data_IF_176881467923
#
_entry.id   IF_176881467923
#
_cell.length_a   1.000
_cell.length_b   1.000
_cell.length_c   1.000
_cell.angle_alpha   90.00
_cell.angle_beta   90.00
_cell.angle_gamma   90.00
#
_symmetry.space_group_name_H-M   'P 1'
#
loop_
_entity.id
_entity.type
_entity.pdbx_description
1 polymer ?
#
# COMPACT_ATOMS: atom_id res chain seq x y z
N UNK A 1 4.71 -1.45 1.00
CA UNK A 1 5.67 -2.04 0.69
C UNK A 1 5.34 -3.11 1.88
N UNK A 2 4.71 -4.60 1.74
CA UNK A 2 4.87 -5.60 2.93
C UNK A 2 5.55 -6.75 2.19
N UNK A 3 6.18 -6.97 3.58
CA UNK A 3 7.64 -8.01 3.31
C UNK A 3 7.35 -9.48 3.25
N UNK A 4 5.59 -9.69 3.52
CA UNK A 4 5.42 -11.13 3.56
C UNK A 4 3.89 -11.04 3.69
N UNK A 5 3.60 -11.27 2.29
CA UNK A 5 2.36 -11.22 1.09
C UNK A 5 1.75 -12.89 1.44
N UNK A 6 1.14 -13.64 2.54
CA UNK A 6 0.83 -15.06 2.24
C UNK A 6 0.02 -15.04 1.06
N UNK A 7 0.40 -15.97 0.12
CA UNK A 7 -0.10 -16.05 -1.26
C UNK A 7 -0.89 -17.80 -1.35
N UNK A 8 -1.66 -18.15 -2.15
CA UNK A 8 -1.91 -19.59 -2.51
C UNK A 8 -1.02 -19.68 -3.71
N UNK A 9 -0.13 -20.65 -3.84
CA UNK A 9 0.57 -20.86 -4.81
C UNK A 9 -0.10 -22.31 -5.45
N UNK A 10 0.02 -22.39 -6.85
CA UNK A 10 -0.83 -23.41 -7.29
C UNK A 10 0.57 -24.27 -7.44
N UNK A 11 0.34 -25.66 -6.70
CA UNK A 11 1.55 -26.95 -6.78
C UNK A 11 0.57 -27.89 -7.36
N UNK A 12 1.60 -28.94 -8.07
CA UNK A 12 0.95 -30.36 -8.10
C UNK A 12 0.29 -31.09 -7.17
N UNK A 13 0.52 -30.88 -6.27
CA UNK A 13 -0.30 -31.82 -5.24
C UNK A 13 -1.11 -30.68 -3.81
N UNK A 14 -1.78 -29.42 -5.28
CA UNK A 14 -2.77 -28.75 -4.36
C UNK A 14 -1.67 -26.96 -4.08
N UNK A 15 -3.31 -25.64 -3.50
CA UNK A 15 -2.48 -24.70 -3.61
C UNK A 15 -1.67 -24.92 -2.15
N UNK A 16 -0.61 -24.74 -2.26
CA UNK A 16 0.25 -24.34 -0.80
C UNK A 16 0.61 -22.44 -0.52
N UNK A 17 0.31 -22.32 0.70
CA UNK A 17 0.63 -20.94 1.31
C UNK A 17 2.26 -20.52 1.18
N UNK A 18 2.58 -19.49 0.63
CA UNK A 18 3.70 -18.94 0.30
C UNK A 18 4.23 -17.36 0.24
N UNK A 19 4.78 -17.07 1.24
CA UNK A 19 5.02 -15.66 1.48
C UNK A 19 5.89 -15.06 0.45
N UNK A 20 5.14 -13.74 -0.22
CA UNK A 20 5.95 -12.99 -1.48
C UNK A 20 5.77 -11.14 -0.85
N UNK A 21 6.86 -10.82 -1.52
CA UNK A 21 6.88 -9.65 -1.41
C UNK A 21 5.44 -8.85 -2.17
N UNK A 22 4.66 -7.72 -1.42
CA UNK A 22 4.23 -7.23 -2.18
C UNK A 22 4.19 -5.36 -2.20
N UNK A 23 4.11 -5.11 -2.88
CA UNK A 23 4.54 -3.43 -3.39
C UNK A 23 3.11 -2.74 -4.24
N UNK A 24 2.89 -1.92 -3.50
CA UNK A 24 1.89 -0.56 -4.10
C UNK A 24 3.08 0.79 -4.47
N UNK A 25 2.78 1.21 -5.79
CA UNK A 25 3.74 2.29 -6.25
C UNK A 25 2.42 3.82 -5.98
N UNK A 26 3.12 4.85 -5.33
CA UNK A 26 2.32 5.88 -5.16
C UNK A 26 2.07 6.58 -6.44
N UNK A 27 2.72 6.37 -7.20
CA UNK A 27 2.52 7.31 -8.57
C UNK A 27 1.11 6.53 -9.32
N UNK A 28 0.44 5.30 -8.75
CA UNK A 28 -0.52 4.76 -9.50
C UNK A 28 -1.70 5.11 -8.43
N UNK A 29 -1.41 6.22 -7.29
CA UNK A 29 -2.51 6.61 -6.26
C UNK A 29 -3.92 6.95 -6.91
N UNK A 30 -5.06 6.68 -6.41
CA UNK A 30 -6.24 7.56 -6.61
C UNK A 30 -6.88 8.18 -5.31
N UNK A 31 -7.47 8.81 -5.53
CA UNK A 31 -8.20 9.59 -4.34
C UNK A 31 -7.26 10.54 -3.78
N UNK A 32 -6.57 11.22 -4.91
CA UNK A 32 -5.22 12.26 -4.20
C UNK A 32 -5.54 13.65 -3.88
N UNK A 33 -5.14 14.35 -2.94
CA UNK A 33 -5.36 15.80 -3.06
C UNK A 33 -5.27 16.64 -4.36
N UNK A 34 -6.21 17.30 -4.31
CA UNK A 34 -6.24 18.06 -5.75
C UNK A 34 -5.23 19.63 -5.58
N UNK A 35 -5.48 20.09 -4.33
CA UNK A 35 -4.71 21.54 -3.66
C UNK A 35 -3.37 21.23 -3.28
N UNK A 36 -3.52 20.34 -2.42
CA UNK A 36 -1.98 20.31 -1.47
C UNK A 36 -0.91 19.76 -2.25
N UNK A 37 0.02 20.08 -3.09
CA UNK A 37 1.05 19.96 -3.81
C UNK A 37 2.23 19.91 -2.81
N UNK A 38 2.82 18.91 -2.58
CA UNK A 38 4.18 18.66 -2.38
C UNK A 38 5.52 17.98 -3.47
N UNK A 39 6.42 19.56 -3.42
CA UNK A 39 7.14 19.16 -4.55
C UNK A 39 6.55 19.20 -6.46
N UNK A 40 5.46 19.48 -6.33
CA UNK A 40 4.74 19.80 -7.54
C UNK A 40 4.00 18.53 -7.66
N UNK A 41 3.42 17.48 -6.62
CA UNK A 41 2.78 16.20 -7.27
C UNK A 41 2.00 16.54 -5.91
N UNK A 42 0.74 15.89 -6.35
CA UNK A 42 -0.49 15.75 -5.14
C UNK A 42 0.53 14.98 -3.85
N UNK A 43 -0.18 15.37 -2.89
CA UNK A 43 -0.21 14.39 -1.93
C UNK A 43 -1.13 13.24 -1.58
N UNK A 44 -0.68 12.58 -0.98
CA UNK A 44 -1.41 11.45 -0.48
C UNK A 44 -2.29 11.14 0.88
N UNK A 45 -3.07 10.61 1.25
CA UNK A 45 -3.63 11.40 2.66
C UNK A 45 -4.16 9.67 2.57
N UNK A 46 -4.80 9.61 3.96
CA UNK A 46 -5.37 8.38 4.52
C UNK A 46 -6.85 7.52 3.53
N UNK A 47 -7.07 8.70 3.24
CA UNK A 47 -8.30 8.56 2.01
C UNK A 47 -7.67 7.68 0.22
N UNK A 48 -6.35 8.17 0.34
CA UNK A 48 -5.96 7.83 -1.28
C UNK A 48 -5.77 6.36 -1.40
N UNK A 49 -5.59 5.54 -2.50
CA UNK A 49 -4.99 3.90 -2.50
C UNK A 49 -4.54 4.17 -3.86
N UNK A 50 -4.28 2.88 -4.13
CA UNK A 50 -3.10 2.68 -4.82
C UNK A 50 -3.80 1.01 -5.26
N UNK A 51 -4.11 1.25 -6.59
CA UNK A 51 -5.63 0.48 -6.97
C UNK A 51 -4.62 -1.50 -7.44
N UNK A 52 -3.26 -1.28 -7.50
CA UNK A 52 -2.91 -2.51 -7.74
C UNK A 52 -1.65 -2.84 -7.27
N UNK A 53 -1.00 -4.02 -7.12
CA UNK A 53 -0.52 -4.19 -6.18
C UNK A 53 0.79 -5.33 -7.35
N UNK A 54 2.18 -5.43 -7.15
CA UNK A 54 3.55 -6.16 -7.60
C UNK A 54 4.06 -6.73 -6.39
N UNK A 55 4.38 -8.12 -6.99
CA UNK A 55 5.31 -9.06 -6.18
C UNK A 55 4.53 -10.08 -5.96
N UNK A 56 3.62 -10.68 -6.00
CA UNK A 56 2.69 -11.66 -5.31
C UNK A 56 1.80 -12.30 -6.14
N UNK A 57 2.20 -12.13 -7.81
CA UNK A 57 1.71 -12.70 -8.89
C UNK A 57 1.92 -14.20 -8.97
N UNK A 58 3.06 -14.74 -8.58
CA UNK A 58 3.10 -16.05 -8.54
C UNK A 58 1.98 -17.16 -7.73
N UNK A 59 1.36 -16.62 -6.39
CA UNK A 59 0.23 -16.85 -5.57
C UNK A 59 -1.03 -16.52 -6.22
N UNK A 60 -1.36 -17.57 -7.72
CA UNK A 60 -2.06 -17.34 -8.52
C UNK A 60 -3.56 -17.72 -8.49
N UNK A 61 -3.49 -18.65 -6.86
CA UNK A 61 -4.55 -18.81 -6.13
C UNK A 61 -5.49 -18.31 -5.03
N UNK A 62 -4.95 -17.01 -5.05
CA UNK A 62 -5.36 -15.98 -4.44
C UNK A 62 -4.32 -15.45 -3.03
N UNK A 63 -4.59 -14.77 -2.58
CA UNK A 63 -4.07 -14.19 -0.55
C UNK A 63 -4.64 -15.53 0.34
N UNK A 64 -3.66 -16.04 0.98
CA UNK A 64 -4.29 -16.66 1.79
C UNK A 64 -5.51 -16.72 2.71
N UNK A 65 -5.77 -15.09 3.17
CA UNK A 65 -6.83 -14.43 3.84
C UNK A 65 -7.03 -13.23 3.25
N UNK A 66 -7.23 -12.76 1.87
CA UNK A 66 -8.43 -12.20 1.16
C UNK A 66 -8.48 -12.76 -0.08
N UNK A 67 -8.00 -13.89 -0.59
CA UNK A 67 -8.84 -14.39 -1.58
C UNK A 67 -7.59 -13.35 -2.73
N UNK A 68 -7.26 -12.61 -2.77
CA UNK A 68 -6.81 -11.66 -3.66
C UNK A 68 -5.24 -11.55 -3.86
N UNK A 69 -4.69 -11.21 -4.94
CA UNK A 69 -3.47 -11.01 -5.57
C UNK A 69 -3.54 -9.73 -6.13
N UNK A 70 -2.37 -8.96 -6.47
CA UNK A 70 -2.48 -7.76 -7.30
C UNK A 70 -3.58 -6.61 -6.99
N UNK A 71 -4.34 -6.85 -5.74
CA UNK A 71 -5.28 -5.78 -5.53
C UNK A 71 -5.08 -4.42 -4.69
N UNK A 72 -5.98 -3.57 -4.28
CA UNK A 72 -5.48 -2.14 -3.53
C UNK A 72 -4.58 -2.36 -2.43
N UNK A 73 -3.73 -1.04 -2.47
CA UNK A 73 -3.16 -1.08 -1.03
C UNK A 73 -4.08 0.39 0.07
N UNK A 74 -4.41 0.24 1.08
CA UNK A 74 -5.14 1.28 1.90
C UNK A 74 -3.79 1.38 2.63
N UNK A 75 -3.98 3.04 3.15
CA UNK A 75 -3.31 3.30 4.32
C UNK A 75 -4.22 3.26 5.71
N UNK A 76 -3.73 2.16 6.68
CA UNK A 76 -3.98 1.68 8.07
C UNK A 76 -4.21 3.04 8.49
N UNK A 77 -3.23 4.34 8.68
CA UNK A 77 -3.23 5.17 9.66
C UNK A 77 -2.79 6.35 8.79
N UNK A 78 -2.48 7.57 9.85
CA UNK A 78 -1.77 8.87 8.61
C UNK A 78 -1.52 9.93 9.98
N UNK A 79 -1.01 10.83 9.38
CA UNK A 79 -0.76 11.92 10.73
C UNK A 79 -1.65 12.28 11.59
N UNK A 80 -1.22 12.19 12.97
CA UNK A 80 -2.22 12.58 13.99
C UNK A 80 -2.69 14.12 13.82
N UNK A 81 -1.61 14.80 13.80
CA UNK A 81 -1.48 16.24 13.64
C UNK A 81 -1.87 17.11 12.32
N UNK A 82 -0.98 16.53 11.08
CA UNK A 82 -0.93 17.24 10.05
C UNK A 82 -2.34 16.17 8.91
N UNK A 83 -3.48 17.58 9.09
CA UNK A 83 -3.99 16.93 7.54
C UNK A 83 -4.24 18.07 6.31
N UNK A 84 -4.38 17.11 5.27
CA UNK A 84 -4.55 17.51 4.01
C UNK A 84 -5.60 17.33 3.08
N UNK A 85 -6.14 18.80 3.35
CA UNK A 85 -7.61 18.93 2.76
C UNK A 85 -8.42 17.82 3.60
N UNK A 86 -8.60 17.95 5.11
CA UNK A 86 -8.88 17.63 5.85
C UNK A 86 -8.89 16.23 6.67
N UNK A 87 -7.85 15.48 5.72
CA UNK A 87 -7.42 13.98 5.87
C UNK A 87 -6.07 13.79 6.12
N UNK A 88 -5.90 12.89 7.24
CA UNK A 88 -4.62 12.98 7.74
C UNK A 88 -3.59 12.75 6.82
N UNK A 89 -2.34 12.98 6.77
CA UNK A 89 -1.58 13.13 5.66
C UNK A 89 -0.64 11.31 5.84
N UNK A 90 -0.37 11.17 4.96
CA UNK A 90 0.47 9.94 4.90
C UNK A 90 1.92 10.25 4.87
N UNK A 91 2.63 9.78 5.54
CA UNK A 91 4.75 9.71 5.49
C UNK A 91 4.90 8.30 5.43
N UNK A 92 6.37 8.55 5.41
CA UNK A 92 7.17 7.98 5.33
C UNK A 92 6.92 6.77 7.02
N UNK A 93 6.92 5.58 6.76
CA UNK A 93 6.89 4.81 8.01
C UNK A 93 5.37 4.44 8.31
N UNK A 94 4.20 5.04 7.29
CA UNK A 94 2.79 4.74 7.69
C UNK A 94 2.53 3.66 7.29
N UNK A 95 1.66 2.82 8.17
CA UNK A 95 1.08 1.23 7.70
C UNK A 95 0.13 1.40 6.76
N UNK A 96 0.40 0.46 6.12
CA UNK A 96 -0.27 0.12 4.65
C UNK A 96 -1.08 -1.40 4.75
N UNK A 97 -2.94 -1.24 4.54
CA UNK A 97 -2.99 -2.98 4.29
C UNK A 97 -2.88 -2.95 2.77
N UNK A 98 -2.22 -4.26 2.16
CA UNK A 98 -2.07 -4.97 0.82
C UNK A 98 -3.43 -5.81 0.49
N UNK A 99 -3.53 -5.50 -0.56
CA UNK A 99 -4.46 -6.95 -0.97
C UNK A 99 -5.40 -7.16 -0.47
N UNK A 100 -6.11 -5.54 -0.39
CA UNK A 100 -7.76 -5.62 0.81
C UNK A 100 -7.28 -6.55 1.83
N UNK A 101 -6.10 -6.13 2.63
CA UNK A 101 -5.72 -6.60 3.59
C UNK A 101 -5.88 -8.11 4.06
N UNK A 102 -5.33 -8.70 3.21
CA UNK A 102 -3.56 -9.68 3.04
C UNK A 102 -2.83 -10.30 3.75
N UNK A 103 -2.67 -8.80 4.07
CA UNK A 103 -0.69 -8.44 4.02
C UNK A 103 -0.85 -7.15 4.47
N UNK A 104 -0.11 -6.54 5.68
CA UNK A 104 0.09 -5.95 6.13
C UNK A 104 2.04 -5.02 6.09
N UNK A 105 1.58 -3.80 5.78
CA UNK A 105 3.30 -3.49 5.47
C UNK A 105 3.02 -1.41 6.27
N UNK A 106 4.15 -1.04 5.26
CA UNK A 106 4.18 0.15 5.54
C UNK A 106 4.63 1.01 4.34
N UNK A 107 4.84 2.37 4.38
CA UNK A 107 5.46 3.55 3.35
C UNK A 107 6.75 3.30 3.89
N UNK A 108 7.51 2.36 3.61
CA UNK A 108 9.38 2.30 3.53
C UNK A 108 10.18 3.72 2.44
N UNK A 109 9.39 3.96 1.22
CA UNK A 109 10.63 4.49 0.49
C UNK A 109 9.70 5.90 0.17
N UNK A 110 10.20 7.16 0.63
CA UNK A 110 10.14 8.13 0.79
C UNK A 110 9.92 8.67 -1.07
N UNK A 111 8.53 9.51 -1.16
CA UNK A 111 8.23 10.09 -2.99
C UNK A 111 8.83 11.03 -3.20
N UNK A 112 9.64 11.82 -2.09
CA UNK A 112 10.65 12.77 -2.34
C UNK A 112 11.32 13.10 -0.89
N UNK A 113 12.70 13.81 -0.81
CA UNK A 113 13.50 13.90 0.53
C UNK A 113 13.53 15.48 1.35
N UNK A 114 12.71 16.08 0.51
CA UNK A 114 12.96 17.69 0.75
C UNK A 114 11.37 17.98 1.95
N UNK A 115 10.64 17.20 2.17
CA UNK A 115 9.46 17.44 3.45
C UNK A 115 9.58 16.26 3.85
N UNK A 116 9.09 16.54 4.95
CA UNK A 116 9.09 15.31 6.02
C UNK A 116 8.27 15.63 7.17
N UNK A 117 6.70 14.75 7.03
CA UNK A 117 5.76 15.15 8.09
C UNK A 117 6.50 13.88 9.03
N UNK A 118 6.50 15.19 10.64
CA UNK A 118 6.98 14.42 11.98
C UNK A 118 5.63 14.16 12.91
N UNK A 119 4.87 14.29 12.81
CA UNK A 119 3.46 13.59 13.27
C UNK A 119 2.74 12.85 13.53
#
# INVERSE_FOLDING_TARGET
MSPADVCKTPTPGGPVPIPYPNTGLPMMAASITTKVLVCGMPALTKKSTIPMTNGDQPGTAGGAVSGKIMGKVEFAAGSAKVKLEGSPAVRLTTPTKHNDGNATGAVLQPSQQKVMVMS
#
